data_IF_523660444648
#
_entry.id   IF_523660444648
#
_cell.length_a   1.000
_cell.length_b   1.000
_cell.length_c   1.000
_cell.angle_alpha   90.00
_cell.angle_beta   90.00
_cell.angle_gamma   90.00
#
_symmetry.space_group_name_H-M   'P 1'
#
loop_
_entity.id
_entity.type
_entity.pdbx_description
1 polymer ?
#
# COMPACT_ATOMS: atom_id res chain seq x y z
N UNK A 1 50.95 -3.90 1.01
CA UNK A 1 49.78 -4.77 0.63
C UNK A 1 48.82 -3.76 1.25
N UNK A 2 48.08 -2.19 1.07
CA UNK A 2 47.32 -2.71 -0.55
C UNK A 2 46.05 -3.30 0.14
N UNK A 3 44.97 -2.59 0.54
CA UNK A 3 43.77 -2.90 0.19
C UNK A 3 42.92 -1.72 0.22
N UNK A 4 42.76 -0.45 -0.28
CA UNK A 4 41.86 0.09 -0.63
C UNK A 4 40.79 0.05 -1.61
N UNK A 5 39.89 -0.17 -0.94
CA UNK A 5 38.42 -0.89 -1.54
C UNK A 5 37.61 0.44 -1.70
N UNK A 6 37.04 0.99 -2.49
CA UNK A 6 36.45 1.71 -2.85
C UNK A 6 35.02 2.28 -1.85
N UNK A 7 35.20 3.17 -1.05
CA UNK A 7 33.92 3.38 -0.27
C UNK A 7 32.37 4.44 -0.66
N UNK A 8 32.12 3.63 -1.63
CA UNK A 8 30.91 3.99 -2.62
C UNK A 8 29.75 4.91 -1.44
N UNK A 9 29.82 6.59 -1.94
CA UNK A 9 29.38 7.70 -0.95
C UNK A 9 28.00 6.96 -1.16
N UNK A 10 27.49 6.88 0.44
CA UNK A 10 26.36 6.31 0.60
C UNK A 10 24.96 7.42 -0.38
N UNK A 11 25.55 8.67 0.06
CA UNK A 11 24.86 10.08 0.03
C UNK A 11 24.24 10.15 -1.41
N UNK A 12 24.96 9.49 -2.59
CA UNK A 12 24.58 9.76 -4.05
C UNK A 12 23.13 8.81 -4.09
N UNK A 13 22.72 7.92 -3.13
CA UNK A 13 21.54 7.17 -3.67
C UNK A 13 20.25 8.21 -3.03
N UNK A 14 20.52 9.06 -2.19
CA UNK A 14 19.15 9.29 -1.32
C UNK A 14 18.79 10.41 -2.20
N UNK A 15 18.80 11.34 -3.43
CA UNK A 15 18.46 12.31 -3.82
C UNK A 15 17.90 11.26 -5.17
N UNK A 16 18.22 10.30 -5.67
CA UNK A 16 17.37 9.53 -6.12
C UNK A 16 16.23 8.34 -5.53
N UNK A 17 16.50 7.97 -4.45
CA UNK A 17 15.11 7.58 -4.02
C UNK A 17 14.38 8.80 -3.28
N UNK A 18 14.47 9.76 -2.74
CA UNK A 18 13.75 10.65 -2.86
C UNK A 18 13.04 11.19 -3.60
N UNK A 19 13.40 11.17 -4.84
CA UNK A 19 12.55 11.32 -6.16
C UNK A 19 11.80 10.47 -6.76
N UNK A 20 12.12 9.39 -6.62
CA UNK A 20 11.02 8.00 -6.95
C UNK A 20 9.97 8.31 -5.74
N UNK A 21 10.21 8.21 -4.43
CA UNK A 21 9.34 9.01 -3.29
C UNK A 21 8.87 9.81 -4.10
N UNK A 22 8.90 10.73 -4.29
CA UNK A 22 8.08 12.00 -4.88
C UNK A 22 7.48 11.81 -6.07
N UNK A 23 7.88 11.42 -6.74
CA UNK A 23 6.70 10.60 -8.13
C UNK A 23 5.68 9.55 -7.84
N UNK A 24 5.59 8.81 -6.51
CA UNK A 24 4.77 8.14 -5.45
C UNK A 24 3.81 9.08 -5.26
N UNK A 25 4.56 10.10 -4.41
CA UNK A 25 3.48 10.78 -3.59
C UNK A 25 2.31 11.16 -4.64
N UNK A 26 3.17 11.81 -5.94
CA UNK A 26 2.03 12.78 -7.19
C UNK A 26 0.77 11.51 -7.49
N UNK A 27 0.68 10.56 -7.15
CA UNK A 27 -0.34 9.88 -7.15
C UNK A 27 -1.59 10.19 -6.77
N UNK A 28 -0.91 10.81 -5.09
CA UNK A 28 -1.96 11.11 -4.29
C UNK A 28 -2.84 12.60 -4.44
N UNK A 29 -2.18 13.21 -5.80
CA UNK A 29 -3.34 14.37 -6.43
C UNK A 29 -4.00 13.94 -7.11
N UNK A 30 -4.29 12.63 -7.62
CA UNK A 30 -5.32 12.12 -8.43
C UNK A 30 -6.51 11.78 -7.31
N UNK A 31 -5.98 11.05 -5.80
CA UNK A 31 -6.93 11.36 -4.73
C UNK A 31 -7.62 12.46 -4.66
N UNK A 32 -6.53 13.79 -4.80
CA UNK A 32 -7.12 14.94 -4.10
C UNK A 32 -8.30 15.27 -5.26
N UNK A 33 -8.04 14.89 -6.61
CA UNK A 33 -8.97 15.24 -7.65
C UNK A 33 -9.96 14.91 -8.09
N UNK A 34 -10.07 13.36 -7.63
CA UNK A 34 -11.28 12.89 -6.96
C UNK A 34 -12.35 13.58 -6.53
N UNK A 35 -12.19 13.74 -4.91
CA UNK A 35 -12.74 14.42 -3.65
C UNK A 35 -12.78 16.40 -4.42
N UNK A 36 -12.34 16.63 -5.31
CA UNK A 36 -12.49 18.34 -6.16
C UNK A 36 -13.74 18.00 -6.73
N UNK A 37 -13.65 16.73 -7.52
CA UNK A 37 -15.03 16.34 -8.47
C UNK A 37 -16.32 16.56 -7.57
N UNK A 38 -16.18 15.78 -6.36
CA UNK A 38 -17.18 15.53 -5.44
C UNK A 38 -17.57 16.64 -4.52
N UNK A 39 -16.75 18.05 -4.45
CA UNK A 39 -16.64 18.53 -3.51
C UNK A 39 -18.37 19.36 -3.53
N UNK A 40 -19.33 19.56 -4.12
CA UNK A 40 -20.50 19.95 -4.81
C UNK A 40 -21.26 19.09 -3.70
N UNK A 41 -21.10 17.82 -3.09
CA UNK A 41 -21.64 16.98 -2.76
C UNK A 41 -21.59 16.92 -1.13
N UNK A 42 -19.97 17.35 -0.96
CA UNK A 42 -19.75 17.71 0.60
C UNK A 42 -20.52 18.42 1.17
N UNK A 43 -20.70 19.97 0.39
CA UNK A 43 -21.31 21.00 0.87
C UNK A 43 -22.94 20.89 1.61
N UNK A 44 -23.64 19.91 1.12
CA UNK A 44 -24.68 19.23 1.99
C UNK A 44 -24.80 18.46 3.12
N UNK A 45 -23.36 17.75 3.45
CA UNK A 45 -23.15 16.72 4.53
C UNK A 45 -21.93 17.04 4.69
N UNK A 46 -21.08 18.16 6.01
CA UNK A 46 -19.68 18.45 6.43
C UNK A 46 -19.48 17.56 7.30
N UNK A 47 -20.10 16.62 7.97
CA UNK A 47 -20.20 15.19 8.73
C UNK A 47 -19.22 13.79 8.22
N UNK A 48 -19.29 13.84 6.60
CA UNK A 48 -18.57 12.99 5.59
C UNK A 48 -17.41 13.28 6.24
N UNK A 49 -16.95 14.36 5.97
CA UNK A 49 -15.55 15.02 6.02
C UNK A 49 -15.00 14.02 7.39
N UNK A 50 -15.86 14.56 8.19
CA UNK A 50 -15.17 13.91 9.51
C UNK A 50 -14.78 12.21 9.51
N UNK A 51 -16.13 11.48 8.60
CA UNK A 51 -15.70 10.09 8.96
C UNK A 51 -14.74 9.78 7.84
N UNK A 52 -14.33 10.29 7.40
CA UNK A 52 -13.21 10.24 5.64
C UNK A 52 -11.87 9.60 6.52
N UNK A 53 -11.34 10.10 7.19
CA UNK A 53 -10.06 9.31 8.29
C UNK A 53 -10.46 8.30 8.36
N UNK A 54 -10.90 7.94 9.51
CA UNK A 54 -11.63 6.71 9.97
C UNK A 54 -11.78 4.97 8.77
N UNK A 55 -12.62 5.51 7.67
CA UNK A 55 -12.50 5.07 6.54
C UNK A 55 -11.23 4.42 5.90
N UNK A 56 -10.42 6.00 5.51
CA UNK A 56 -9.54 5.81 5.25
C UNK A 56 -8.50 4.98 6.08
N UNK A 57 -8.65 4.91 6.85
CA UNK A 57 -7.50 3.86 7.93
C UNK A 57 -7.99 2.54 7.94
N UNK A 58 -9.46 2.09 8.08
CA UNK A 58 -9.64 0.72 7.77
C UNK A 58 -9.34 0.11 6.34
N UNK A 59 -9.22 0.88 5.34
CA UNK A 59 -9.00 0.42 3.95
C UNK A 59 -7.60 0.29 3.90
N UNK A 60 -6.81 1.00 4.62
CA UNK A 60 -5.19 1.20 4.93
C UNK A 60 -5.11 -0.25 5.28
N UNK A 61 -5.39 -0.32 6.38
CA UNK A 61 -5.33 -1.45 7.85
C UNK A 61 -5.22 -3.11 7.10
N UNK A 62 -6.72 -2.77 6.51
CA UNK A 62 -6.61 -4.37 5.74
C UNK A 62 -6.12 -4.65 4.61
N UNK A 63 -5.13 -3.27 3.65
CA UNK A 63 -4.33 -3.82 2.37
C UNK A 63 -3.00 -3.88 3.57
N UNK A 64 -2.91 -3.25 4.80
CA UNK A 64 -1.24 -3.91 6.02
C UNK A 64 -1.57 -4.98 5.55
N UNK A 65 -2.45 -5.99 6.38
CA UNK A 65 -2.58 -7.09 6.92
C UNK A 65 -2.24 -8.12 5.75
N UNK A 66 -3.10 -7.97 4.38
CA UNK A 66 -2.78 -8.36 3.14
C UNK A 66 -1.03 -8.60 2.91
N UNK A 67 -0.60 -7.22 2.61
CA UNK A 67 0.87 -6.90 2.00
C UNK A 67 1.69 -8.21 3.15
N UNK A 68 1.51 -7.73 4.36
CA UNK A 68 1.94 -8.41 5.41
C UNK A 68 2.14 -9.97 5.51
N UNK A 69 0.96 -10.59 5.53
CA UNK A 69 0.75 -12.19 5.26
C UNK A 69 1.49 -12.33 4.37
N UNK A 70 1.03 -11.71 2.80
CA UNK A 70 1.76 -12.15 1.68
C UNK A 70 3.51 -12.21 1.87
N UNK A 71 3.89 -10.93 2.48
CA UNK A 71 5.43 -11.10 2.52
C UNK A 71 6.07 -11.78 3.38
N UNK A 72 5.07 -12.94 4.76
CA UNK A 72 5.56 -13.83 5.18
C UNK A 72 5.37 -14.84 4.66
N UNK A 73 4.08 -14.96 3.87
CA UNK A 73 3.93 -16.36 3.46
C UNK A 73 5.21 -16.72 1.97
N UNK A 74 5.61 -15.78 1.74
CA UNK A 74 6.39 -15.68 0.54
C UNK A 74 8.32 -15.71 0.99
N UNK A 75 8.18 -14.68 2.30
CA UNK A 75 9.55 -15.79 3.14
C UNK A 75 10.30 -16.63 3.48
N UNK A 76 8.65 -17.77 4.09
CA UNK A 76 9.04 -18.81 4.05
C UNK A 76 8.55 -19.97 3.28
N UNK A 77 8.37 -19.41 1.94
CA UNK A 77 8.17 -20.16 0.35
C UNK A 77 7.07 -21.28 0.32
N UNK A 78 5.75 -20.78 1.31
CA UNK A 78 4.41 -21.39 1.27
C UNK A 78 3.34 -21.17 0.11
N UNK A 79 4.04 -19.87 -0.25
CA UNK A 79 3.52 -19.41 -1.47
C UNK A 79 4.50 -19.24 -2.39
N UNK A 80 4.29 -19.69 -4.12
CA UNK A 80 4.83 -18.99 -5.22
C UNK A 80 4.94 -17.89 -5.73
N UNK A 81 5.94 -16.89 -5.81
CA UNK A 81 5.90 -15.79 -6.46
C UNK A 81 5.05 -15.67 -8.02
N UNK A 82 3.42 -16.28 -8.19
CA UNK A 82 3.57 -16.14 -9.29
C UNK A 82 1.26 -15.75 -8.52
N UNK A 83 1.03 -15.00 -9.85
CA UNK A 83 -0.84 -14.67 -9.32
C UNK A 83 -1.31 -15.25 -9.94
N UNK A 84 -1.21 -16.26 -10.67
CA UNK A 84 -1.93 -17.54 -11.35
C UNK A 84 -1.31 -18.77 -10.88
N UNK A 85 -2.51 -20.06 -10.66
CA UNK A 85 -2.12 -21.22 -9.91
C UNK A 85 -1.35 -21.15 -8.72
N UNK A 86 -1.53 -20.39 -7.80
CA UNK A 86 -0.56 -20.79 -6.42
C UNK A 86 -1.43 -21.85 -5.58
N UNK A 87 -0.66 -22.31 -4.78
CA UNK A 87 -1.35 -22.95 -3.34
C UNK A 87 -2.64 -22.69 -3.19
N UNK A 88 -3.00 -24.06 -2.59
CA UNK A 88 -4.45 -23.12 -2.07
C UNK A 88 -4.42 -22.54 -0.39
N UNK A 89 -3.16 -22.25 0.09
CA UNK A 89 -3.17 -21.45 1.46
C UNK A 89 -3.39 -19.47 0.78
N UNK A 90 -2.85 -19.63 -0.34
CA UNK A 90 -2.95 -18.07 -1.26
C UNK A 90 -4.74 -17.91 -0.93
N UNK A 91 -5.32 -18.60 -1.94
CA UNK A 91 -6.47 -18.68 -1.98
C UNK A 91 -7.34 -18.23 -0.59
N UNK A 92 -7.29 -19.32 0.29
CA UNK A 92 -7.63 -19.00 1.73
C UNK A 92 -7.44 -17.56 2.20
N UNK A 93 -5.91 -16.88 2.11
CA UNK A 93 -5.86 -15.59 2.59
C UNK A 93 -6.54 -14.50 1.47
N UNK A 94 -6.53 -14.59 0.28
CA UNK A 94 -7.82 -13.75 -0.54
C UNK A 94 -8.96 -14.48 0.15
N UNK A 95 -9.66 -14.95 0.71
CA UNK A 95 -11.04 -15.74 0.84
C UNK A 95 -10.85 -14.77 2.03
N UNK A 96 -10.07 -14.86 3.19
CA UNK A 96 -10.48 -14.01 4.57
C UNK A 96 -10.30 -12.48 4.13
N UNK A 97 -9.26 -11.84 3.28
CA UNK A 97 -9.57 -10.37 3.31
C UNK A 97 -10.46 -10.32 2.37
N UNK A 98 -11.17 -11.02 1.80
CA UNK A 98 -12.46 -10.48 1.02
C UNK A 98 -13.58 -10.51 2.32
N UNK A 99 -13.97 -11.47 3.36
CA UNK A 99 -14.38 -11.53 3.99
C UNK A 99 -14.23 -10.49 4.90
N UNK A 100 -13.55 -10.01 5.61
CA UNK A 100 -13.01 -9.53 6.61
C UNK A 100 -13.34 -8.01 6.17
N UNK A 101 -13.36 -7.52 4.28
CA UNK A 101 -13.60 -6.14 3.99
C UNK A 101 -14.67 -6.42 3.75
N UNK A 102 -15.46 -7.50 3.53
CA UNK A 102 -17.23 -7.30 3.26
C UNK A 102 -18.19 -7.33 5.09
N UNK A 103 -17.39 -7.77 5.84
CA UNK A 103 -17.68 -7.23 7.27
C UNK A 103 -17.69 -5.94 7.85
N UNK A 104 -16.58 -5.32 7.29
CA UNK A 104 -16.02 -3.68 7.64
C UNK A 104 -16.78 -2.72 6.75
N UNK A 105 -17.84 -3.03 5.84
CA UNK A 105 -18.14 -2.24 4.65
C UNK A 105 -20.03 -2.53 5.14
#
# INVERSE_FOLDING_TARGET
>A
MSDTGPKRPFYSSIPAQTLIALLFNTLSLVAGGLISIFTPQFEAFPWILALFPPVLTIRGGIGGIFSGNLATMLHIGLIRPQMRKNTPVYYQLISSIFVITLVDT
#
